data_IF_832642778716
#
_entry.id   IF_832642778716
#
_cell.length_a   1.000
_cell.length_b   1.000
_cell.length_c   1.000
_cell.angle_alpha   90.00
_cell.angle_beta   90.00
_cell.angle_gamma   90.00
#
_symmetry.space_group_name_H-M   'P 1'
#
loop_
_entity.id
_entity.type
_entity.pdbx_description
1 polymer ?
#
# COMPACT_ATOMS: atom_id res chain seq x y z
N UNK A 1 -28.50 11.16 6.73
CA UNK A 1 -28.64 10.57 6.00
C UNK A 1 -28.97 10.84 4.13
N UNK A 2 -28.44 11.53 3.77
CA UNK A 2 -28.47 12.63 2.66
C UNK A 2 -27.10 12.98 1.67
N UNK A 3 -26.42 12.44 2.00
CA UNK A 3 -25.08 12.89 0.97
C UNK A 3 -24.94 11.34 0.13
N UNK A 4 -25.21 11.70 -1.41
CA UNK A 4 -25.04 10.69 -2.39
C UNK A 4 -24.27 9.42 -2.42
N UNK A 5 -24.09 8.89 -3.40
CA UNK A 5 -23.24 7.98 -3.45
C UNK A 5 -21.43 8.93 -4.50
N UNK A 6 -20.73 9.04 -4.05
CA UNK A 6 -19.76 9.74 -4.64
C UNK A 6 -18.86 8.96 -4.99
N UNK A 7 -18.25 9.79 -6.11
CA UNK A 7 -17.62 8.73 -7.46
C UNK A 7 -16.25 9.22 -6.73
N UNK A 8 -15.17 7.71 -7.05
CA UNK A 8 -14.08 7.38 -6.50
C UNK A 8 -13.73 6.98 -7.75
N UNK A 9 -12.23 7.76 -8.34
CA UNK A 9 -11.93 7.22 -9.40
C UNK A 9 -10.54 6.43 -9.55
N UNK A 10 -10.32 4.84 -10.26
CA UNK A 10 -9.22 4.19 -9.93
C UNK A 10 -8.71 4.39 -11.46
N UNK A 11 -7.15 4.14 -11.61
CA UNK A 11 -6.22 3.51 -12.67
C UNK A 11 -5.13 3.04 -11.99
N UNK A 12 -4.58 2.36 -13.35
CA UNK A 12 -3.26 1.25 -12.67
C UNK A 12 -3.07 0.72 -14.23
N UNK A 13 -1.68 0.17 -13.63
CA UNK A 13 -1.14 -0.87 -14.49
C UNK A 13 -0.19 -1.68 -13.78
N UNK A 14 0.09 -3.02 -14.48
CA UNK A 14 0.91 -3.91 -14.26
C UNK A 14 1.82 -4.48 -15.32
N UNK A 15 2.74 -4.73 -15.11
CA UNK A 15 4.36 -5.43 -15.84
C UNK A 15 4.99 -6.18 -15.57
N UNK A 16 4.91 -6.86 -16.65
CA UNK A 16 6.49 -8.18 -16.01
C UNK A 16 7.48 -8.71 -16.99
N UNK A 17 8.46 -8.66 -17.18
CA UNK A 17 9.45 -9.82 -17.81
C UNK A 17 9.83 -10.99 -17.27
N UNK A 18 10.34 -11.70 -17.61
CA UNK A 18 10.92 -13.06 -17.71
C UNK A 18 11.97 -13.08 -18.13
N UNK A 19 13.48 -13.64 -17.23
CA UNK A 19 14.36 -13.66 -18.48
C UNK A 19 14.97 -15.06 -17.92
N UNK A 20 15.24 -15.87 -19.57
CA UNK A 20 15.49 -17.61 -18.87
C UNK A 20 17.24 -17.62 -19.46
N UNK A 21 18.10 -17.34 -17.77
CA UNK A 21 19.95 -17.11 -18.69
C UNK A 21 19.61 -18.97 -18.96
N UNK A 22 19.22 -19.96 -18.25
CA UNK A 22 19.68 -21.26 -18.76
C UNK A 22 18.09 -22.20 -18.59
N UNK A 23 17.72 -23.31 -19.55
CA UNK A 23 16.99 -23.88 -19.04
C UNK A 23 16.07 -24.18 -17.93
N UNK A 24 17.06 -24.43 -17.20
CA UNK A 24 17.28 -24.75 -15.26
C UNK A 24 16.46 -23.50 -14.71
N UNK A 25 17.29 -22.09 -15.22
CA UNK A 25 17.30 -20.46 -14.00
C UNK A 25 16.46 -19.52 -14.88
N UNK A 26 15.47 -19.13 -14.46
CA UNK A 26 14.99 -17.86 -14.40
C UNK A 26 14.68 -17.29 -13.72
N UNK A 27 14.46 -15.53 -13.88
CA UNK A 27 14.83 -14.65 -13.15
C UNK A 27 13.42 -13.84 -13.57
N UNK A 28 12.40 -13.06 -13.05
CA UNK A 28 11.49 -12.10 -13.33
C UNK A 28 11.54 -11.00 -12.77
N UNK A 29 10.92 -9.88 -13.49
CA UNK A 29 10.69 -8.94 -12.43
C UNK A 29 9.37 -8.10 -13.24
N UNK A 30 8.78 -8.00 -11.84
CA UNK A 30 7.19 -7.37 -11.63
C UNK A 30 6.88 -6.45 -10.74
N UNK A 31 5.88 -5.53 -11.45
CA UNK A 31 5.30 -4.84 -10.74
C UNK A 31 4.21 -3.89 -10.79
N UNK A 32 3.57 -3.23 -10.44
CA UNK A 32 2.21 -2.66 -10.60
C UNK A 32 2.48 -1.33 -9.93
N UNK A 33 1.38 0.03 -10.22
CA UNK A 33 1.04 0.88 -9.96
C UNK A 33 -0.75 1.12 -10.11
N UNK A 34 -0.99 1.54 -8.91
CA UNK A 34 -2.52 1.83 -8.76
C UNK A 34 -2.75 3.63 -8.17
N UNK A 35 -3.02 4.09 -8.73
CA UNK A 35 -3.60 5.51 -8.33
C UNK A 35 -5.32 5.31 -7.59
N UNK A 36 -5.37 6.12 -6.79
CA UNK A 36 -6.82 6.15 -6.23
C UNK A 36 -7.18 7.66 -6.25
N UNK A 37 -8.09 8.69 -6.32
CA UNK A 37 -8.50 9.86 -6.83
C UNK A 37 -9.74 10.00 -6.22
N UNK A 38 -10.34 10.54 -4.95
CA UNK A 38 -11.21 11.11 -4.30
C UNK A 38 -12.08 12.26 -4.87
N UNK A 39 -13.50 12.15 -5.71
CA UNK A 39 -14.01 13.64 -6.10
C UNK A 39 -14.22 14.85 -4.64
N UNK A 40 -14.22 15.96 -5.06
CA UNK A 40 -14.36 16.80 -3.86
C UNK A 40 -15.08 16.54 -2.39
N UNK A 41 -16.73 16.18 -2.76
CA UNK A 41 -17.82 15.83 -1.74
C UNK A 41 -16.67 14.42 -0.75
N UNK A 42 -16.07 13.17 -1.91
CA UNK A 42 -15.55 12.01 -0.87
C UNK A 42 -14.74 12.70 -0.13
N UNK A 43 -13.87 13.79 -0.58
CA UNK A 43 -12.54 13.81 0.35
C UNK A 43 -13.21 14.57 1.34
N UNK A 44 -13.90 15.85 1.11
CA UNK A 44 -14.88 16.50 2.41
C UNK A 44 -14.78 15.01 3.50
N UNK A 45 -15.70 14.25 3.02
CA UNK A 45 -16.62 13.32 4.22
C UNK A 45 -15.17 12.38 4.44
N UNK A 46 -14.14 12.25 3.71
CA UNK A 46 -13.28 10.99 4.37
C UNK A 46 -12.60 11.80 5.39
N UNK A 47 -11.93 13.46 4.95
CA UNK A 47 -11.26 13.95 6.20
C UNK A 47 -11.88 14.48 7.17
N UNK A 48 -13.05 14.80 6.64
CA UNK A 48 -14.10 14.96 8.32
C UNK A 48 -14.53 13.95 8.92
N UNK A 49 -14.38 12.70 8.50
CA UNK A 49 -14.52 11.19 9.71
C UNK A 49 -13.08 10.62 10.53
N UNK A 50 -12.25 10.80 9.28
CA UNK A 50 -10.48 10.88 9.88
C UNK A 50 -10.49 12.03 11.32
N UNK A 51 -10.83 13.30 10.71
CA UNK A 51 -10.60 14.29 12.06
C UNK A 51 -11.61 14.04 13.26
N UNK A 52 -12.49 13.32 12.96
CA UNK A 52 -13.78 13.20 14.40
C UNK A 52 -13.30 12.30 14.70
N UNK A 53 -12.60 10.78 14.08
CA UNK A 53 -12.06 10.05 14.41
C UNK A 53 -10.85 9.70 15.63
N UNK A 54 -10.13 11.37 14.83
CA UNK A 54 -8.74 11.36 15.93
C UNK A 54 -9.64 12.52 17.31
N UNK A 55 -10.24 12.87 17.71
CA UNK A 55 -11.28 13.46 18.85
C UNK A 55 -11.51 15.04 18.30
N UNK A 56 -11.74 15.36 16.94
CA UNK A 56 -11.68 16.69 16.78
C UNK A 56 -10.70 17.42 15.87
N UNK A 57 -10.92 19.12 15.41
CA UNK A 57 -10.06 19.58 14.78
C UNK A 57 -9.08 20.06 15.49
N UNK A 58 -9.16 20.16 17.08
CA UNK A 58 -7.86 20.88 18.04
C UNK A 58 -6.96 19.70 17.26
N UNK A 59 -7.01 18.46 17.24
CA UNK A 59 -6.03 17.22 17.15
C UNK A 59 -5.09 17.92 15.75
N UNK A 60 -5.03 18.29 14.74
CA UNK A 60 -4.43 18.61 13.72
C UNK A 60 -3.59 19.18 14.07
N UNK A 61 -2.12 19.32 13.36
CA UNK A 61 -1.38 19.67 14.32
C UNK A 61 0.04 19.62 13.05
N UNK A 62 1.20 20.76 13.36
CA UNK A 62 1.76 21.10 12.33
C UNK A 62 2.30 20.47 10.65
N UNK A 63 0.62 21.77 10.59
CA UNK A 63 0.47 22.27 9.29
C UNK A 63 -0.40 21.06 8.83
N UNK A 64 -1.09 20.47 9.34
CA UNK A 64 -2.15 19.31 9.02
C UNK A 64 -3.05 19.89 7.23
N UNK A 65 -2.47 19.03 6.59
CA UNK A 65 -3.58 18.80 5.86
C UNK A 65 -4.09 17.71 5.24
N UNK A 66 -5.48 17.63 4.96
CA UNK A 66 -6.02 16.24 4.59
C UNK A 66 -6.62 16.50 2.82
N UNK A 67 -5.68 14.96 2.13
CA UNK A 67 -6.00 14.50 1.00
C UNK A 67 -6.11 13.02 1.00
N UNK A 68 -7.20 12.54 0.63
CA UNK A 68 -7.27 10.90 1.14
C UNK A 68 -6.58 10.66 -0.55
N UNK A 69 -6.55 10.80 -1.66
CA UNK A 69 -5.79 10.41 -2.42
C UNK A 69 -4.55 9.88 -2.11
N UNK A 70 -4.17 9.08 -2.86
CA UNK A 70 -2.82 7.56 -2.91
C UNK A 70 -2.62 7.25 -3.98
N UNK A 71 -1.69 7.09 -4.30
CA UNK A 71 -1.20 5.46 -4.99
C UNK A 71 -0.21 4.56 -4.46
N UNK A 72 -0.57 3.58 -4.77
CA UNK A 72 0.78 1.89 -4.16
C UNK A 72 0.93 1.61 -5.36
N UNK A 73 2.35 1.25 -5.10
CA UNK A 73 3.15 1.03 -6.27
C UNK A 73 4.00 -0.56 -5.50
N UNK A 74 4.40 -1.55 -6.60
CA UNK A 74 4.84 -2.66 -6.08
C UNK A 74 6.13 -2.76 -7.16
N UNK A 75 6.95 -3.58 -6.28
CA UNK A 75 8.11 -3.87 -7.65
C UNK A 75 8.45 -5.48 -6.79
N UNK A 76 8.62 -6.01 -7.45
CA UNK A 76 9.08 -7.15 -6.90
C UNK A 76 9.93 -8.28 -8.40
N UNK A 77 10.58 -8.94 -7.75
CA UNK A 77 11.44 -10.25 -8.41
C UNK A 77 11.53 -11.31 -7.59
N UNK A 78 11.84 -12.34 -9.03
CA UNK A 78 11.30 -13.99 -8.78
C UNK A 78 12.39 -14.27 -9.46
N UNK A 79 13.18 -15.44 -8.73
CA UNK A 79 14.19 -15.90 -9.23
C UNK A 79 13.41 -17.96 -8.74
N UNK A 80 13.45 -18.21 -9.97
CA UNK A 80 13.60 -19.88 -9.70
C UNK A 80 14.57 -20.66 -10.60
N UNK A 81 15.06 -21.53 -9.81
CA UNK A 81 16.07 -22.66 -10.12
C UNK A 81 15.49 -24.27 -10.29
N UNK A 82 15.28 -24.55 -11.03
CA UNK A 82 14.88 -26.32 -11.57
C UNK A 82 16.29 -27.42 -11.92
N UNK A 83 16.88 -28.02 -10.95
CA UNK A 83 18.17 -28.76 -11.19
C UNK A 83 17.83 -29.76 -11.73
N UNK A 84 16.51 -30.67 -11.50
CA UNK A 84 15.81 -31.63 -12.21
C UNK A 84 14.79 -31.55 -12.50
N UNK A 85 14.34 -32.40 -13.36
CA UNK A 85 12.83 -32.76 -13.89
C UNK A 85 11.87 -32.32 -12.51
N UNK A 86 10.73 -31.85 -12.24
CA UNK A 86 9.82 -31.67 -11.75
C UNK A 86 10.48 -31.00 -9.75
N UNK A 87 11.57 -30.50 -9.98
CA UNK A 87 12.11 -29.99 -8.46
C UNK A 87 12.63 -28.33 -9.03
N UNK A 88 11.47 -27.69 -8.58
CA UNK A 88 12.16 -26.11 -8.84
C UNK A 88 11.82 -25.47 -7.08
N UNK A 89 12.90 -24.55 -6.62
CA UNK A 89 13.17 -23.84 -5.71
C UNK A 89 12.94 -22.51 -6.39
N UNK A 90 12.53 -21.66 -5.53
CA UNK A 90 12.33 -19.95 -5.85
C UNK A 90 12.24 -19.24 -4.76
N UNK A 91 12.91 -18.57 -5.20
CA UNK A 91 12.67 -16.68 -4.16
C UNK A 91 12.18 -15.62 -4.59
N UNK A 92 11.51 -15.29 -3.66
CA UNK A 92 10.89 -14.04 -4.07
C UNK A 92 10.67 -13.10 -3.36
N UNK A 93 10.93 -11.60 -3.99
CA UNK A 93 10.93 -10.28 -3.30
C UNK A 93 9.98 -9.51 -3.98
N UNK A 94 9.13 -8.87 -2.81
CA UNK A 94 8.34 -8.10 -3.15
C UNK A 94 8.69 -6.39 -2.15
N UNK A 95 8.49 -5.05 -2.21
CA UNK A 95 8.28 -3.83 -2.11
C UNK A 95 7.15 -3.85 -2.60
N UNK A 96 6.77 -3.06 -2.05
CA UNK A 96 5.47 -1.74 -1.72
C UNK A 96 5.28 -1.05 -0.97
N UNK A 97 4.75 0.25 -1.44
CA UNK A 97 4.59 1.26 -1.24
C UNK A 97 3.16 2.13 -0.94
N UNK A 98 3.37 2.74 -0.29
CA UNK A 98 1.77 3.56 -0.46
C UNK A 98 2.30 5.10 -0.21
N UNK A 99 1.93 6.08 -1.41
CA UNK A 99 2.44 7.32 -1.59
C UNK A 99 1.46 7.66 -1.12
N UNK A 100 0.64 8.85 -0.05
CA UNK A 100 -0.19 9.41 0.67
C UNK A 100 -0.38 10.70 0.37
N UNK A 101 -1.41 11.69 0.06
CA UNK A 101 -1.20 12.97 0.09
C UNK A 101 -1.31 13.96 1.04
N UNK A 102 -1.51 13.13 2.87
CA UNK A 102 -1.82 14.34 3.72
C UNK A 102 -0.20 14.58 4.01
N UNK A 103 -0.73 16.23 4.53
CA UNK A 103 0.52 16.14 5.47
C UNK A 103 0.34 16.53 6.52
N UNK A 104 1.07 16.82 7.68
CA UNK A 104 1.60 17.55 9.27
C UNK A 104 1.65 16.06 9.53
N UNK A 105 0.85 16.25 11.08
CA UNK A 105 0.81 15.58 12.12
C UNK A 105 -0.74 15.49 12.80
N UNK A 106 -1.35 14.15 13.38
CA UNK A 106 -2.61 14.13 14.08
C UNK A 106 -2.27 13.65 15.57
N UNK A 107 -2.20 14.50 16.56
CA UNK A 107 -2.56 13.82 17.80
C UNK A 107 -3.66 12.98 18.35
N UNK A 108 -3.83 12.01 18.45
CA UNK A 108 -4.40 10.34 19.10
C UNK A 108 -4.97 10.68 20.28
N UNK A 109 -5.88 11.36 20.69
CA UNK A 109 -6.23 11.33 22.22
C UNK A 109 -6.32 9.86 22.96
N UNK A 110 -7.01 9.36 22.27
CA UNK A 110 -7.32 8.14 22.82
C UNK A 110 -6.77 6.94 21.70
N UNK A 111 -6.23 5.60 22.25
CA UNK A 111 -6.14 4.32 22.27
C UNK A 111 -6.90 3.96 21.01
N UNK A 112 -6.83 3.09 19.13
CA UNK A 112 -7.70 2.80 18.67
C UNK A 112 -8.47 3.17 18.29
N UNK A 113 -8.63 4.99 18.37
CA UNK A 113 -9.51 5.56 17.46
C UNK A 113 -9.26 5.96 15.98
N UNK A 114 -7.93 5.78 15.89
CA UNK A 114 -7.68 6.21 14.27
C UNK A 114 -7.27 4.89 13.51
N UNK A 115 -7.97 3.83 13.75
CA UNK A 115 -7.92 2.12 13.87
C UNK A 115 -6.71 1.51 13.83
N UNK A 116 -6.59 0.21 14.01
CA UNK A 116 -5.74 -0.62 14.39
C UNK A 116 -5.61 -0.42 15.65
N UNK A 117 -4.55 -0.95 16.43
CA UNK A 117 -3.96 -0.87 17.42
C UNK A 117 -3.22 0.03 18.12
N UNK A 118 -3.33 1.47 17.38
CA UNK A 118 -2.30 2.36 17.26
C UNK A 118 -2.50 3.33 18.83
N UNK A 119 -1.87 3.32 19.85
CA UNK A 119 -1.52 3.84 21.00
C UNK A 119 -2.14 5.45 20.87
N UNK A 120 -2.46 6.10 21.75
CA UNK A 120 -2.50 7.41 21.99
C UNK A 120 -0.99 8.20 21.71
N UNK A 121 -1.32 9.40 21.32
CA UNK A 121 0.06 9.84 20.41
C UNK A 121 -0.33 10.56 19.37
N UNK A 122 0.96 11.01 18.84
CA UNK A 122 1.26 12.50 17.97
C UNK A 122 1.75 10.93 16.26
N UNK A 123 1.16 11.34 15.43
CA UNK A 123 1.43 10.73 14.17
C UNK A 123 1.73 11.65 13.23
N UNK A 124 2.75 11.12 12.46
CA UNK A 124 3.11 12.21 11.36
C UNK A 124 2.48 11.39 10.54
N UNK A 125 2.04 12.10 9.29
CA UNK A 125 1.52 11.84 7.48
C UNK A 125 2.87 11.31 7.07
N UNK A 126 2.96 10.08 6.44
CA UNK A 126 4.20 9.58 5.70
C UNK A 126 3.89 8.72 5.06
N UNK A 127 4.31 8.92 3.64
CA UNK A 127 4.53 7.43 3.13
C UNK A 127 5.06 6.00 3.58
N UNK A 128 4.45 5.01 3.76
CA UNK A 128 4.85 3.77 4.14
C UNK A 128 4.91 2.62 3.17
N UNK A 129 6.05 1.97 3.23
CA UNK A 129 6.47 0.96 2.50
C UNK A 129 6.84 -0.41 3.38
N UNK A 130 6.68 -1.71 2.66
CA UNK A 130 6.77 -2.79 3.30
C UNK A 130 7.73 -3.82 2.27
N UNK A 131 8.31 -4.28 2.73
CA UNK A 131 9.43 -5.44 2.48
C UNK A 131 8.97 -6.84 2.51
N UNK A 132 8.46 -7.87 1.55
CA UNK A 132 7.79 -9.00 1.81
C UNK A 132 8.42 -9.66 0.83
N UNK A 133 8.53 -11.30 1.25
CA UNK A 133 9.02 -12.26 0.57
C UNK A 133 8.65 -13.26 0.74
N UNK A 134 9.07 -14.49 -0.08
CA UNK A 134 8.91 -16.02 -0.33
C UNK A 134 9.66 -16.96 -0.16
N UNK A 135 10.08 -18.07 0.45
CA UNK A 135 11.08 -18.98 -0.29
C UNK A 135 9.98 -19.80 -0.50
N UNK A 136 9.87 -20.93 -1.75
CA UNK A 136 8.93 -21.92 -2.06
C UNK A 136 9.88 -22.80 -2.57
N UNK A 137 9.89 -24.32 -2.73
CA UNK A 137 10.18 -25.70 -3.08
C UNK A 137 9.02 -26.31 -3.72
N UNK A 138 9.28 -26.44 -4.54
CA UNK A 138 7.98 -27.34 -5.28
C UNK A 138 8.52 -28.66 -6.08
N UNK A 139 7.50 -29.85 -5.67
CA UNK A 139 7.74 -31.08 -6.43
C UNK A 139 6.82 -31.54 -6.89
N UNK A 140 6.71 -32.00 -8.58
CA UNK A 140 5.61 -32.57 -9.15
C UNK A 140 5.92 -33.88 -9.00
N UNK A 141 4.98 -34.68 -8.99
CA UNK A 141 5.33 -36.26 -9.22
C UNK A 141 4.56 -37.32 -10.67
#
# INVERSE_FOLDING_TARGET
NGSGIEKTKVWGFRGGYVHNWTPNWETSVFGSYTKVDYNTNASVAICNARTNAAGGAGNQINGYTCNPDFAIWQVGTRTAWTPVQNLTFSGEFLYTMIDQSNTGSLNVVAANTIGGFKPAGVYDYKDQGIYSGSLRVRRTW
#
